data_IF_218825147108
#
_entry.id   IF_218825147108
#
_cell.length_a   1.000
_cell.length_b   1.000
_cell.length_c   1.000
_cell.angle_alpha   90.00
_cell.angle_beta   90.00
_cell.angle_gamma   90.00
#
_symmetry.space_group_name_H-M   'P 1'
#
loop_
_entity.id
_entity.type
_entity.pdbx_description
1 polymer ?
#
# COMPACT_ATOMS: atom_id res chain seq x y z
N UNK A 1 -15.40 -9.81 1.88
CA UNK A 1 -15.14 -8.73 3.00
C UNK A 1 -14.19 -7.74 2.46
N UNK A 2 -14.53 -6.36 2.29
CA UNK A 2 -13.18 -5.69 1.65
C UNK A 2 -12.45 -5.46 2.76
N UNK A 3 -10.89 -5.69 2.32
CA UNK A 3 -9.76 -4.88 3.47
C UNK A 3 -9.99 -3.78 2.83
N UNK A 4 -9.68 -2.70 4.15
CA UNK A 4 -9.14 -1.42 4.07
C UNK A 4 -8.36 -0.92 4.14
N UNK A 5 -7.24 0.25 3.64
CA UNK A 5 -6.08 0.82 3.93
C UNK A 5 -5.87 0.71 5.37
N UNK A 6 -6.51 0.83 6.21
CA UNK A 6 -6.02 1.10 7.73
C UNK A 6 -6.00 -0.29 8.37
N UNK A 7 -6.78 -1.29 7.54
CA UNK A 7 -6.55 -3.16 8.07
C UNK A 7 -4.96 -3.75 7.48
N UNK A 8 -4.92 -3.32 6.13
CA UNK A 8 -3.60 -3.38 5.33
C UNK A 8 -2.42 -3.11 5.87
N UNK A 9 -2.58 -1.85 6.82
CA UNK A 9 -1.52 -1.16 7.49
C UNK A 9 -1.16 -2.17 8.84
N UNK A 10 -2.39 -1.90 9.18
CA UNK A 10 -2.52 -2.62 10.85
C UNK A 10 -1.85 -4.74 10.08
N UNK A 11 -2.06 -4.85 9.74
CA UNK A 11 -1.98 -6.46 9.31
C UNK A 11 -0.22 -6.20 8.66
N UNK A 12 0.23 -5.40 7.86
CA UNK A 12 1.94 -5.22 7.75
C UNK A 12 2.24 -5.25 8.98
N UNK A 13 2.04 -4.21 9.67
CA UNK A 13 2.96 -3.92 10.49
C UNK A 13 2.76 -4.97 11.63
N UNK A 14 1.78 -5.73 11.66
CA UNK A 14 1.54 -6.54 13.33
C UNK A 14 1.72 -7.83 13.16
N UNK A 15 1.67 -8.49 11.54
CA UNK A 15 1.70 -9.66 11.03
C UNK A 15 2.65 -10.05 10.18
N UNK A 16 3.34 -9.34 9.44
CA UNK A 16 3.85 -9.25 8.13
C UNK A 16 5.61 -8.77 8.80
N UNK A 17 5.55 -7.74 9.79
CA UNK A 17 6.64 -7.29 10.12
C UNK A 17 7.00 -5.79 9.28
N UNK A 18 6.21 -5.50 8.65
CA UNK A 18 6.87 -4.25 8.08
C UNK A 18 6.35 -2.90 8.83
N UNK A 19 7.10 -2.50 9.46
CA UNK A 19 6.63 -1.12 10.23
C UNK A 19 7.37 0.11 9.74
N UNK A 20 7.89 0.59 8.62
CA UNK A 20 7.83 1.32 7.38
C UNK A 20 6.80 1.25 6.56
N UNK A 21 6.07 1.82 6.11
CA UNK A 21 5.16 1.79 4.99
C UNK A 21 4.98 2.87 4.57
N UNK A 22 4.68 2.91 2.91
CA UNK A 22 4.26 4.16 2.26
C UNK A 22 3.54 3.96 1.19
N UNK A 23 2.49 5.17 0.48
CA UNK A 23 1.60 5.23 -1.01
C UNK A 23 2.21 5.15 -1.99
N UNK A 24 2.64 4.83 -2.80
CA UNK A 24 3.23 5.17 -3.92
C UNK A 24 2.06 4.77 -4.74
N UNK A 25 2.68 5.04 -5.97
CA UNK A 25 1.53 4.58 -7.72
C UNK A 25 2.21 3.92 -8.55
N UNK A 26 1.32 3.13 -9.06
CA UNK A 26 1.46 2.18 -10.33
C UNK A 26 0.84 2.37 -11.30
N UNK A 27 0.69 1.45 -12.51
CA UNK A 27 -0.10 1.51 -13.80
C UNK A 27 -1.23 0.70 -13.36
N UNK A 28 -2.59 0.80 -13.93
CA UNK A 28 -3.16 -0.08 -13.40
C UNK A 28 -2.73 -1.44 -14.33
N UNK A 29 -3.03 -2.61 -13.89
CA UNK A 29 -3.21 -4.04 -14.28
C UNK A 29 -3.80 -4.01 -14.96
N UNK A 30 -4.85 -3.91 -15.28
CA UNK A 30 -6.15 -3.80 -15.75
C UNK A 30 -7.11 -2.48 -16.77
N UNK A 31 -7.85 -2.61 -17.07
CA UNK A 31 -8.79 -1.16 -17.20
C UNK A 31 -8.77 -0.78 -16.05
N UNK A 32 -8.47 0.62 -16.28
CA UNK A 32 -8.55 2.02 -14.86
C UNK A 32 -10.20 1.29 -14.70
N UNK A 33 -10.58 1.10 -13.35
CA UNK A 33 -12.22 0.97 -12.69
C UNK A 33 -12.32 2.41 -12.29
N UNK A 34 -11.29 2.93 -12.01
CA UNK A 34 -11.54 4.31 -11.40
C UNK A 34 -11.10 5.87 -12.10
N UNK A 35 -11.99 6.37 -13.16
CA UNK A 35 -11.49 7.73 -14.24
C UNK A 35 -11.08 8.47 -13.41
N UNK A 36 -11.09 9.39 -12.12
CA UNK A 36 -10.29 9.81 -11.59
C UNK A 36 -8.76 9.55 -10.69
N UNK A 37 -8.26 8.47 -11.29
CA UNK A 37 -7.23 7.82 -10.93
C UNK A 37 -6.58 7.45 -11.67
N UNK A 38 -5.29 8.18 -12.71
CA UNK A 38 -4.65 7.99 -13.85
C UNK A 38 -4.04 6.60 -13.31
N UNK A 39 -3.63 6.53 -12.30
CA UNK A 39 -2.64 5.33 -11.37
C UNK A 39 -3.40 4.60 -10.27
N UNK A 40 -2.68 3.72 -9.91
CA UNK A 40 -3.40 2.89 -8.84
C UNK A 40 -2.32 3.33 -8.02
N UNK A 41 -3.08 3.47 -6.71
CA UNK A 41 -2.47 3.59 -5.79
C UNK A 41 -1.98 2.12 -4.72
N UNK A 42 -0.62 1.64 -4.60
CA UNK A 42 -0.23 0.63 -3.65
C UNK A 42 0.69 0.90 -2.68
N UNK A 43 0.14 0.24 -1.80
CA UNK A 43 0.78 -0.08 -0.42
C UNK A 43 2.31 -0.79 -1.10
N UNK A 44 3.92 -0.11 -0.15
CA UNK A 44 5.04 -0.23 -0.71
C UNK A 44 5.77 -0.66 0.98
N UNK A 45 6.46 -1.24 0.87
CA UNK A 45 7.74 -1.58 2.08
C UNK A 45 8.65 -0.31 1.85
N UNK A 46 9.94 -0.53 2.80
CA UNK A 46 10.83 0.27 3.10
C UNK A 46 12.03 0.42 1.76
N UNK A 47 11.91 -1.23 0.90
CA UNK A 47 12.84 -1.40 0.01
C UNK A 47 11.87 -0.58 -1.70
N UNK A 48 10.67 -0.35 -1.75
CA UNK A 48 9.61 -0.15 -2.57
C UNK A 48 9.29 -1.54 -3.18
N UNK A 49 9.07 -2.70 -2.25
CA UNK A 49 8.18 -4.18 -2.41
C UNK A 49 6.99 -3.28 -2.50
N UNK A 50 5.74 -4.17 -3.41
CA UNK A 50 4.91 -3.57 -3.55
C UNK A 50 3.64 -4.70 -2.87
N UNK A 51 3.09 -4.55 -1.68
CA UNK A 51 2.41 -5.30 -0.59
C UNK A 51 1.06 -5.14 -0.64
N UNK A 52 0.57 -4.24 -1.10
CA UNK A 52 -1.51 -3.75 -1.16
C UNK A 52 -1.52 -2.96 -2.24
N UNK A 53 -2.79 -3.05 -3.33
CA UNK A 53 -2.94 -2.27 -4.34
C UNK A 53 -5.10 -1.78 -3.76
N UNK A 54 -4.76 -0.66 -4.24
CA UNK A 54 -6.43 -0.47 -4.04
C UNK A 54 -6.99 -0.82 -4.82
N UNK A 55 -8.12 -1.47 -4.92
CA UNK A 55 -9.24 -2.38 -5.86
C UNK A 55 -9.80 -1.25 -6.86
N UNK A 56 -9.46 -0.28 -7.01
CA UNK A 56 -10.10 0.88 -7.76
C UNK A 56 -11.98 1.20 -7.70
N UNK A 57 -12.60 1.00 -6.19
CA UNK A 57 -13.78 0.86 -5.71
C UNK A 57 -13.84 1.08 -4.15
N UNK A 58 -14.76 1.85 -3.96
CA UNK A 58 -14.43 2.43 -2.53
C UNK A 58 -13.51 2.62 -1.88
N UNK A 59 -13.43 1.60 -0.65
CA UNK A 59 -12.39 1.64 0.17
C UNK A 59 -11.79 -0.25 0.35
N UNK A 60 -11.75 -0.79 -0.94
CA UNK A 60 -11.19 -2.13 -0.79
C UNK A 60 -10.06 -1.91 -1.00
N UNK A 61 -8.73 -2.42 -0.40
CA UNK A 61 -7.72 -2.81 -0.51
C UNK A 61 -7.37 -4.40 -0.57
N UNK A 62 -6.46 -5.24 -1.72
CA UNK A 62 -6.16 -6.21 -2.02
C UNK A 62 -4.65 -6.61 -1.49
N UNK A 63 -3.75 -7.68 -0.74
CA UNK A 63 -2.52 -7.63 -1.45
C UNK A 63 -2.18 -8.14 -2.63
N UNK A 64 -0.88 -7.83 -3.07
CA UNK A 64 -0.54 -7.84 -4.58
C UNK A 64 0.40 -9.10 -4.68
N UNK A 65 0.51 -9.49 -2.93
CA UNK A 65 1.68 -10.95 -3.13
C UNK A 65 0.91 -12.19 -2.53
N UNK A 66 1.49 -13.08 -2.77
CA UNK A 66 1.16 -14.31 -2.00
C UNK A 66 1.47 -14.28 -0.44
N UNK A 67 0.64 -14.66 0.31
CA UNK A 67 0.82 -14.65 2.23
C UNK A 67 2.37 -14.93 2.59
N UNK A 68 2.84 -16.04 1.59
CA UNK A 68 4.57 -16.38 2.06
C UNK A 68 5.43 -15.19 1.84
N UNK A 69 5.23 -14.16 0.77
CA UNK A 69 6.17 -13.61 0.03
C UNK A 69 5.29 -11.80 0.97
N UNK A 70 4.37 -11.82 1.44
CA UNK A 70 4.63 -10.44 2.32
C UNK A 70 5.47 -10.29 3.98
N UNK A 71 6.04 -11.46 4.29
CA UNK A 71 6.74 -11.09 5.20
C UNK A 71 7.66 -10.30 5.53
N UNK A 72 8.21 -9.44 5.63
CA UNK A 72 9.76 -8.89 5.89
C UNK A 72 10.79 -9.76 5.91
N UNK A 73 11.59 -9.20 4.69
CA UNK A 73 12.77 -10.29 4.47
C UNK A 73 13.85 -8.83 4.80
N UNK A 74 15.18 -9.31 5.65
CA UNK A 74 15.92 -8.07 5.75
C UNK A 74 16.97 -8.18 4.35
N UNK A 75 16.79 -9.26 3.75
CA UNK A 75 17.55 -9.26 2.28
C UNK A 75 16.66 -8.61 1.27
N UNK A 76 15.85 -8.19 1.03
CA UNK A 76 14.87 -7.72 0.53
C UNK A 76 14.14 -6.49 0.53
N UNK A 77 14.16 -6.52 1.99
CA UNK A 77 13.41 -5.07 2.17
C UNK A 77 14.36 -4.23 2.95
N UNK A 78 15.68 -4.33 2.17
CA UNK A 78 16.44 -2.78 2.47
C UNK A 78 16.23 -1.91 2.39
N UNK A 79 16.53 -0.90 3.96
CA UNK A 79 16.07 0.68 3.58
C UNK A 79 16.48 1.66 2.36
N UNK A 80 15.74 1.69 1.35
CA UNK A 80 16.28 2.81 0.16
C UNK A 80 16.26 4.13 0.53
N UNK A 81 17.21 4.93 0.75
CA UNK A 81 17.19 5.96 0.83
C UNK A 81 16.80 7.23 0.08
N UNK A 82 17.02 6.53 -1.11
CA UNK A 82 16.62 7.14 -2.46
C UNK A 82 14.90 7.60 -2.98
N UNK A 83 14.24 6.31 -2.18
CA UNK A 83 12.95 5.85 -2.54
C UNK A 83 12.15 6.46 -0.88
N UNK A 84 10.76 6.56 -1.72
CA UNK A 84 9.61 6.87 -0.32
C UNK A 84 10.26 7.77 0.80
N UNK A 85 10.21 9.12 -0.04
CA UNK A 85 10.52 10.47 1.34
C UNK A 85 9.19 10.83 1.40
N UNK A 86 8.00 10.37 0.83
CA UNK A 86 6.50 11.03 0.38
C UNK A 86 5.30 10.41 0.61
N UNK A 87 4.58 10.71 1.68
CA UNK A 87 3.36 9.64 1.76
C UNK A 87 3.41 8.44 2.34
N UNK A 88 4.93 8.48 4.25
CA UNK A 88 4.48 7.82 4.71
C UNK A 88 3.57 7.61 5.45
N UNK A 89 2.88 6.18 5.53
CA UNK A 89 1.53 5.77 5.93
C UNK A 89 1.49 5.51 8.01
N UNK A 90 1.18 6.99 8.45
CA UNK A 90 0.86 6.30 9.88
C UNK A 90 -0.57 6.55 9.86
N UNK A 91 -1.44 6.89 10.98
CA UNK A 91 -2.72 6.71 11.28
C UNK A 91 -3.57 7.71 10.78
N UNK A 92 -2.67 9.04 10.87
CA UNK A 92 -3.18 10.47 10.42
C UNK A 92 -3.17 10.66 9.01
N UNK A 93 -2.03 9.73 8.36
CA UNK A 93 -1.94 10.05 6.79
C UNK A 93 -2.77 9.49 6.11
N UNK A 94 -3.52 7.90 6.80
CA UNK A 94 -4.18 7.28 6.32
C UNK A 94 -5.59 8.09 6.21
N UNK A 95 -6.08 8.73 7.50
CA UNK A 95 -7.39 9.58 7.08
C UNK A 95 -7.00 10.59 6.14
N UNK A 96 -5.83 11.00 6.19
CA UNK A 96 -6.08 12.31 5.12
C UNK A 96 -5.66 11.36 3.64
N UNK A 97 -5.17 10.82 3.47
CA UNK A 97 -5.59 9.84 2.09
C UNK A 97 -7.12 9.04 1.54
N UNK A 98 -7.78 8.91 2.72
CA UNK A 98 -9.00 8.47 2.69
C UNK A 98 -9.92 9.73 2.31
N UNK A 99 -9.69 11.27 2.70
CA UNK A 99 -10.26 12.14 2.64
C UNK A 99 -10.06 12.50 1.52
N UNK A 100 -9.05 13.04 0.74
CA UNK A 100 -8.15 13.43 -0.58
C UNK A 100 -9.09 12.79 -1.50
N UNK A 101 -8.89 11.07 -1.57
CA UNK A 101 -8.95 10.23 -2.69
C UNK A 101 -9.71 9.65 -2.87
N UNK A 102 -10.90 9.22 -1.56
CA UNK A 102 -12.36 8.36 -1.34
C UNK A 102 -11.72 7.43 -1.44
N UNK A 103 -10.48 6.32 -0.74
CA UNK A 103 -10.63 5.46 -0.19
C UNK A 103 -10.99 4.70 0.94
#
# INVERSE_FOLDING_TARGET
MSITLQKIYESLRVEYGHHELWLDWREWPFRQPNPALERQPVVISCSGRQLAAWDGTGDSWSFVQGREQLHFDDQSDYFNPGRNKDNFLDARRIAELKEKYRF
#
